data_IF_001219967600
#
_entry.id   IF_001219967600
#
_cell.length_a   1.000
_cell.length_b   1.000
_cell.length_c   1.000
_cell.angle_alpha   90.00
_cell.angle_beta   90.00
_cell.angle_gamma   90.00
#
_symmetry.space_group_name_H-M   'P 1'
#
loop_
_entity.id
_entity.type
_entity.pdbx_description
1 polymer ?
#
# COMPACT_ATOMS: atom_id res chain seq x y z
N UNK A 1 29.73 -45.28 25.82
CA UNK A 1 30.29 -44.09 25.61
C UNK A 1 29.91 -43.23 24.94
N UNK A 2 29.01 -41.94 24.91
CA UNK A 2 29.57 -40.30 25.64
C UNK A 2 29.90 -39.96 24.35
N UNK A 3 28.93 -38.44 23.90
CA UNK A 3 28.54 -38.21 24.17
C UNK A 3 27.72 -36.83 23.78
N UNK A 4 26.15 -36.28 23.85
CA UNK A 4 25.84 -35.71 23.64
C UNK A 4 26.39 -33.83 24.96
N UNK A 5 26.66 -32.99 24.08
CA UNK A 5 26.75 -31.63 24.52
C UNK A 5 25.50 -31.19 24.43
N UNK A 6 25.29 -31.18 26.00
CA UNK A 6 23.79 -30.40 26.19
C UNK A 6 24.54 -28.80 25.89
N UNK A 7 23.96 -27.30 26.30
CA UNK A 7 24.06 -25.96 27.06
C UNK A 7 23.43 -25.00 26.25
N UNK A 8 22.37 -24.33 26.64
CA UNK A 8 21.62 -24.11 27.85
C UNK A 8 20.48 -22.74 27.32
N UNK A 9 19.58 -22.63 27.33
CA UNK A 9 18.58 -21.70 27.76
C UNK A 9 18.98 -20.81 28.61
N UNK A 10 19.19 -19.27 27.89
CA UNK A 10 18.85 -18.44 28.78
C UNK A 10 18.03 -17.01 28.29
N UNK A 11 16.98 -17.00 28.99
CA UNK A 11 16.03 -15.96 30.07
C UNK A 11 16.14 -14.91 29.50
N UNK A 12 14.87 -14.55 29.16
CA UNK A 12 14.32 -13.27 28.96
C UNK A 12 14.76 -12.40 29.90
N UNK A 13 14.88 -10.71 29.58
CA UNK A 13 14.71 -9.74 30.09
C UNK A 13 13.85 -8.96 30.25
N UNK A 14 12.95 -9.46 30.55
CA UNK A 14 11.44 -8.29 30.28
C UNK A 14 11.45 -6.71 32.01
N UNK A 15 11.79 -5.79 31.35
CA UNK A 15 12.05 -4.55 31.74
C UNK A 15 10.76 -3.95 32.64
N UNK A 16 10.45 -4.46 33.46
CA UNK A 16 8.78 -3.77 34.38
C UNK A 16 9.44 -2.48 34.92
N UNK A 17 9.12 -1.43 34.36
CA UNK A 17 9.47 0.18 35.19
C UNK A 17 7.90 0.25 35.96
N UNK A 18 8.19 -0.61 37.31
CA UNK A 18 7.24 0.18 38.12
C UNK A 18 7.84 0.91 39.23
N UNK A 19 7.56 2.38 38.94
CA UNK A 19 7.58 3.62 39.61
C UNK A 19 6.59 3.57 41.23
N UNK A 20 6.88 3.18 41.68
CA UNK A 20 6.34 3.24 43.27
C UNK A 20 7.46 3.81 43.91
N UNK A 21 7.43 5.23 44.73
CA UNK A 21 6.35 6.13 45.13
C UNK A 21 6.70 7.33 45.85
N UNK A 22 6.88 8.34 46.48
CA UNK A 22 7.25 9.25 46.94
C UNK A 22 5.76 9.91 47.38
N UNK A 23 4.92 9.62 48.59
CA UNK A 23 3.92 10.39 49.04
C UNK A 23 4.71 11.81 49.46
N UNK A 24 4.11 12.98 49.22
CA UNK A 24 4.17 14.40 50.07
C UNK A 24 2.71 14.10 49.86
N UNK A 25 1.98 15.28 51.00
CA UNK A 25 1.24 15.33 51.62
C UNK A 25 0.57 17.00 50.70
N UNK A 26 -1.07 16.27 50.68
CA UNK A 26 -2.15 17.55 49.64
C UNK A 26 -2.09 18.72 50.91
N UNK A 27 -2.63 19.66 50.09
CA UNK A 27 -3.62 20.25 51.23
C UNK A 27 -4.95 20.46 49.74
N UNK A 28 -6.02 19.89 50.22
CA UNK A 28 -7.28 19.99 49.84
C UNK A 28 -7.94 20.76 48.81
N UNK A 29 -8.27 20.87 48.34
CA UNK A 29 -8.91 21.93 47.15
C UNK A 29 -10.26 21.31 46.75
N UNK A 30 -11.49 21.43 47.79
CA UNK A 30 -12.78 21.02 46.64
C UNK A 30 -12.96 22.25 46.19
N UNK A 31 -13.40 21.51 44.20
CA UNK A 31 -14.41 21.86 43.72
C UNK A 31 -14.20 21.59 42.12
N UNK A 32 -15.12 20.99 41.85
CA UNK A 32 -15.51 20.28 40.15
C UNK A 32 -15.39 18.76 40.03
N UNK A 33 -16.21 18.21 39.86
CA UNK A 33 -16.48 16.59 39.36
C UNK A 33 -16.46 16.89 38.05
N UNK A 34 -14.80 17.20 37.51
CA UNK A 34 -14.83 16.76 35.97
C UNK A 34 -15.62 15.41 35.85
N UNK A 35 -16.73 15.35 34.96
CA UNK A 35 -17.15 14.28 34.16
C UNK A 35 -15.55 13.24 33.72
N UNK A 36 -15.64 12.22 33.63
CA UNK A 36 -14.95 11.02 32.70
C UNK A 36 -14.84 11.84 31.66
N UNK A 37 -13.66 11.80 31.06
CA UNK A 37 -13.99 11.84 29.27
C UNK A 37 -14.45 10.58 29.05
N UNK A 38 -16.06 11.47 28.30
CA UNK A 38 -16.71 10.19 27.46
C UNK A 38 -15.80 10.12 26.52
N UNK A 39 -15.36 8.35 26.21
CA UNK A 39 -14.97 8.04 24.94
C UNK A 39 -15.60 7.96 24.22
N UNK A 40 -16.23 9.24 23.57
CA UNK A 40 -16.76 9.04 22.38
C UNK A 40 -15.75 8.52 21.19
N UNK A 41 -16.20 7.53 20.91
CA UNK A 41 -15.43 6.63 19.89
C UNK A 41 -15.62 7.51 18.91
N UNK A 42 -15.57 8.50 18.33
CA UNK A 42 -15.91 9.88 17.35
C UNK A 42 -14.58 9.14 16.54
N UNK A 43 -15.50 8.92 15.49
CA UNK A 43 -14.33 8.44 13.87
C UNK A 43 -13.84 9.84 13.57
N UNK A 44 -12.58 9.56 12.97
CA UNK A 44 -11.87 11.10 12.17
C UNK A 44 -12.92 11.43 10.96
N UNK A 45 -13.31 13.03 11.27
CA UNK A 45 -14.19 14.04 10.82
C UNK A 45 -14.02 13.95 8.76
N UNK A 46 -12.97 12.83 8.55
CA UNK A 46 -12.52 12.92 7.23
C UNK A 46 -12.88 11.66 6.63
N UNK A 47 -13.27 10.74 7.61
CA UNK A 47 -13.68 8.95 7.09
C UNK A 47 -15.12 8.93 6.84
N UNK A 48 -15.67 8.90 6.01
CA UNK A 48 -16.90 8.14 5.73
C UNK A 48 -17.16 6.58 5.50
N UNK A 49 -17.77 5.64 6.14
CA UNK A 49 -18.31 4.92 6.69
C UNK A 49 -19.68 4.80 5.31
N UNK A 50 -19.94 3.03 4.80
CA UNK A 50 -20.89 2.76 3.91
C UNK A 50 -20.84 1.64 3.63
N UNK A 51 -22.41 1.23 2.89
CA UNK A 51 -22.63 -0.46 2.90
C UNK A 51 -23.14 -0.56 3.80
N UNK A 52 -22.57 -2.01 4.86
CA UNK A 52 -23.33 -3.20 5.74
C UNK A 52 -23.04 -2.10 6.78
N UNK A 53 -24.52 -1.99 7.70
CA UNK A 53 -24.51 -1.26 9.07
C UNK A 53 -23.60 -2.47 9.91
N UNK A 54 -22.84 -1.41 10.88
CA UNK A 54 -21.67 -2.41 11.93
C UNK A 54 -21.77 -1.08 12.75
N UNK A 55 -21.51 -2.03 14.15
CA UNK A 55 -21.74 -1.23 15.41
C UNK A 55 -20.32 -0.81 15.43
N UNK A 56 -20.63 0.74 16.32
CA UNK A 56 -19.35 1.74 16.17
C UNK A 56 -18.46 1.33 16.97
N UNK A 57 -18.33 0.16 17.61
CA UNK A 57 -16.79 -0.29 17.96
C UNK A 57 -16.34 -1.38 16.69
N UNK A 58 -16.79 -1.45 16.09
CA UNK A 58 -16.78 -2.26 15.06
C UNK A 58 -15.95 -1.37 13.96
N UNK A 59 -16.45 -0.05 13.62
CA UNK A 59 -16.47 0.85 12.85
C UNK A 59 -15.16 1.70 12.90
N UNK A 60 -14.98 1.58 14.64
CA UNK A 60 -13.60 2.57 15.06
C UNK A 60 -12.62 1.66 14.98
N UNK A 61 -12.93 0.03 15.73
CA UNK A 61 -11.70 -0.76 15.33
C UNK A 61 -11.12 -0.88 13.84
N UNK A 62 -11.93 -0.96 13.07
CA UNK A 62 -11.25 -0.77 11.58
C UNK A 62 -10.58 0.41 11.08
N UNK A 63 -11.52 1.79 11.07
CA UNK A 63 -10.67 2.56 11.06
C UNK A 63 -9.08 2.78 11.55
N UNK A 64 -9.07 2.36 12.86
CA UNK A 64 -7.66 2.19 13.20
C UNK A 64 -6.74 1.37 12.52
N UNK A 65 -7.21 0.07 12.14
CA UNK A 65 -6.68 -0.73 11.34
C UNK A 65 -6.00 -0.41 10.14
N UNK A 66 -7.11 0.28 9.68
CA UNK A 66 -6.94 0.70 8.23
C UNK A 66 -5.82 1.74 8.22
N UNK A 67 -5.57 2.45 9.13
CA UNK A 67 -5.14 3.85 9.23
C UNK A 67 -3.93 3.41 9.55
N UNK A 68 -3.62 2.65 10.29
CA UNK A 68 -1.85 1.45 10.90
C UNK A 68 -1.34 1.44 9.36
N UNK A 69 -2.11 0.28 8.68
CA UNK A 69 -1.94 -0.37 7.32
C UNK A 69 -1.83 0.12 5.72
N UNK A 70 -2.65 1.23 5.98
CA UNK A 70 -2.10 2.04 4.47
C UNK A 70 -0.98 3.21 4.60
N UNK A 71 -0.57 3.70 3.69
CA UNK A 71 0.64 4.41 3.43
C UNK A 71 0.10 5.50 2.20
N UNK A 72 0.16 6.86 2.59
CA UNK A 72 0.44 7.74 1.53
C UNK A 72 1.89 7.57 0.73
N UNK A 73 1.79 8.33 -0.80
CA UNK A 73 2.72 8.74 -1.19
C UNK A 73 3.65 9.74 -0.54
N UNK A 74 4.77 9.73 -0.70
CA UNK A 74 5.50 10.98 -0.21
C UNK A 74 4.98 12.32 -0.07
N UNK A 75 4.63 12.83 0.48
CA UNK A 75 4.26 14.29 1.11
C UNK A 75 2.71 14.54 0.45
N UNK A 76 2.15 13.38 0.21
CA UNK A 76 0.81 13.31 0.56
C UNK A 76 -0.21 13.14 1.52
N UNK A 77 -1.17 13.63 1.68
CA UNK A 77 -1.66 13.36 2.95
C UNK A 77 -3.13 12.99 2.67
N UNK A 78 -3.91 11.92 3.05
CA UNK A 78 -5.44 11.64 2.65
C UNK A 78 -6.43 12.80 3.29
N UNK A 79 -6.95 13.16 2.17
CA UNK A 79 -7.74 14.57 2.84
C UNK A 79 -9.05 14.00 3.22
N UNK A 80 -9.65 12.75 2.57
CA UNK A 80 -10.93 12.43 2.70
C UNK A 80 -10.70 10.58 2.60
N UNK A 81 -11.26 9.77 3.03
CA UNK A 81 -11.39 8.46 3.17
C UNK A 81 -12.51 7.90 3.43
N UNK A 82 -13.13 6.78 2.28
CA UNK A 82 -14.06 6.36 2.24
C UNK A 82 -13.96 5.17 2.48
N UNK A 83 -14.67 4.14 3.53
CA UNK A 83 -14.68 2.78 3.95
C UNK A 83 -16.17 2.28 3.71
N UNK A 84 -16.30 1.27 2.45
CA UNK A 84 -17.33 0.52 1.79
C UNK A 84 -16.81 -0.86 2.72
N UNK A 85 -18.04 -0.98 3.59
CA UNK A 85 -18.30 -2.44 4.43
C UNK A 85 -19.11 -3.61 3.52
N UNK A 86 -18.66 -4.68 3.32
CA UNK A 86 -19.61 -5.82 2.93
C UNK A 86 -19.05 -6.84 3.73
N UNK A 87 -20.56 -7.63 4.21
CA UNK A 87 -20.65 -8.28 5.05
C UNK A 87 -20.22 -9.83 4.09
N UNK A 88 -19.43 -10.45 5.08
CA UNK A 88 -19.08 -11.73 4.39
C UNK A 88 -19.03 -12.84 5.47
N UNK A 89 -19.59 -13.66 5.94
CA UNK A 89 -19.84 -14.09 6.77
C UNK A 89 -20.23 -13.30 8.50
N UNK A 90 -19.30 -13.95 8.97
CA UNK A 90 -19.07 -13.45 10.13
C UNK A 90 -17.89 -12.18 10.09
N UNK A 91 -16.96 -12.64 8.71
CA UNK A 91 -16.09 -11.21 8.40
C UNK A 91 -16.61 -9.99 7.62
N UNK A 92 -16.03 -8.93 7.99
CA UNK A 92 -15.74 -7.87 6.57
C UNK A 92 -15.46 -7.44 5.44
N UNK A 93 -15.63 -7.94 3.79
CA UNK A 93 -14.68 -7.32 2.91
C UNK A 93 -14.80 -6.13 3.19
N UNK A 94 -13.71 -4.86 3.21
CA UNK A 94 -13.76 -3.44 2.84
C UNK A 94 -12.81 -3.45 1.80
N UNK A 95 -13.47 -1.90 1.04
CA UNK A 95 -13.03 -1.13 -0.07
C UNK A 95 -12.90 -0.06 0.73
N UNK A 96 -11.49 0.35 0.72
CA UNK A 96 -10.99 1.60 1.42
C UNK A 96 -10.43 2.61 0.06
N UNK A 97 -10.75 3.28 0.27
CA UNK A 97 -10.89 4.82 -1.37
C UNK A 97 -10.42 6.01 0.07
N UNK A 98 -8.93 6.37 -0.62
CA UNK A 98 -8.37 7.36 -0.16
C UNK A 98 -8.32 8.60 -1.08
N UNK A 99 -9.01 9.58 -1.04
CA UNK A 99 -8.63 10.62 -1.20
C UNK A 99 -7.66 12.05 -1.07
N UNK A 100 -7.24 12.38 -1.98
CA UNK A 100 -6.14 13.74 -1.43
C UNK A 100 -6.51 15.17 -2.43
N UNK A 101 -6.05 16.51 -2.35
CA UNK A 101 -6.32 17.48 -2.80
C UNK A 101 -5.12 17.76 -3.94
N UNK A 102 -4.18 17.34 -3.18
CA UNK A 102 -3.31 16.87 -4.36
C UNK A 102 -3.03 16.39 -5.25
N UNK A 103 -4.06 15.39 -5.46
CA UNK A 103 -3.88 14.06 -6.49
C UNK A 103 -5.14 13.79 -7.47
N UNK A 104 -4.83 13.99 -8.51
CA UNK A 104 -6.11 13.83 -9.80
C UNK A 104 -6.68 12.33 -9.54
N UNK A 105 -5.80 10.95 -9.15
CA UNK A 105 -6.68 9.92 -9.07
C UNK A 105 -6.07 9.52 -7.45
N UNK A 106 -7.18 8.70 -6.84
CA UNK A 106 -7.52 7.71 -5.20
C UNK A 106 -6.26 6.86 -5.20
N UNK A 107 -6.06 6.35 -3.97
CA UNK A 107 -5.67 4.89 -3.87
C UNK A 107 -6.57 3.82 -3.08
N UNK A 108 -7.03 2.75 -3.67
CA UNK A 108 -8.03 1.80 -3.44
C UNK A 108 -7.49 0.94 -3.02
N UNK A 109 -7.71 0.76 -1.76
CA UNK A 109 -7.47 -0.85 -1.01
C UNK A 109 -8.60 -1.72 -0.89
N UNK A 110 -8.42 -2.79 -0.61
CA UNK A 110 -9.18 -4.00 -0.49
C UNK A 110 -8.66 -5.11 0.68
N UNK A 111 -9.74 -4.61 1.85
CA UNK A 111 -9.24 -5.91 2.83
C UNK A 111 -10.35 -6.51 3.25
N UNK A 112 -9.75 -7.59 4.05
CA UNK A 112 -10.95 -8.72 4.81
C UNK A 112 -10.51 -8.21 6.07
N UNK A 113 -11.92 -7.91 6.85
CA UNK A 113 -11.86 -7.78 8.58
C UNK A 113 -11.71 -8.72 9.23
N UNK A 114 -11.60 -9.74 9.75
CA UNK A 114 -12.27 -10.51 10.60
C UNK A 114 -12.64 -10.33 12.08
N UNK A 115 -13.70 -10.53 12.07
CA UNK A 115 -15.22 -9.91 13.12
C UNK A 115 -14.35 -10.53 14.47
N UNK A 116 -13.78 -12.19 14.59
CA UNK A 116 -13.70 -12.84 15.90
C UNK A 116 -12.12 -12.14 16.04
N UNK A 117 -11.28 -12.31 15.49
CA UNK A 117 -10.01 -11.86 15.86
C UNK A 117 -9.76 -10.59 15.85
N UNK A 118 -10.73 -9.97 15.91
CA UNK A 118 -10.39 -8.20 15.08
C UNK A 118 -9.13 -7.57 14.27
N UNK A 119 -9.22 -8.57 13.24
CA UNK A 119 -7.52 -8.65 12.56
C UNK A 119 -7.71 -8.02 10.62
N UNK A 120 -7.31 -7.32 10.42
CA UNK A 120 -7.50 -6.87 9.13
C UNK A 120 -6.09 -7.80 8.34
N UNK A 121 -6.29 -8.15 7.33
CA UNK A 121 -5.58 -8.20 5.90
C UNK A 121 -5.84 -7.73 4.69
N UNK A 122 -4.73 -7.24 4.41
CA UNK A 122 -4.58 -6.46 2.72
C UNK A 122 -4.43 -7.59 2.11
N UNK A 123 -5.72 -7.88 0.89
CA UNK A 123 -6.27 -8.41 -0.02
C UNK A 123 -5.68 -8.25 -1.76
N UNK A 124 -5.66 -6.91 -2.17
CA UNK A 124 -4.91 -6.13 -3.13
C UNK A 124 -5.39 -4.30 -2.95
N UNK A 125 -4.53 -3.74 -3.87
CA UNK A 125 -4.53 -2.60 -3.70
C UNK A 125 -4.36 -1.37 -5.25
N UNK A 126 -4.80 -0.41 -5.63
CA UNK A 126 -4.69 0.20 -6.72
C UNK A 126 -3.92 1.74 -6.22
N UNK A 127 -2.95 2.04 -6.17
CA UNK A 127 -2.36 2.78 -5.67
C UNK A 127 -1.82 4.29 -6.90
N UNK A 128 -2.64 5.35 -6.94
CA UNK A 128 -2.51 5.90 -8.04
C UNK A 128 -2.72 7.53 -7.20
N UNK A 129 -2.31 7.78 -5.87
CA UNK A 129 -2.64 9.10 -5.23
C UNK A 129 -1.15 9.57 -5.52
N UNK A 130 -0.81 9.83 -6.36
CA UNK A 130 0.68 10.19 -6.82
C UNK A 130 0.44 11.95 -7.78
N UNK A 131 1.54 13.10 -7.12
CA UNK A 131 1.30 14.22 -7.50
C UNK A 131 1.65 14.37 -8.42
N UNK A 132 0.83 15.34 -9.94
CA UNK A 132 0.91 15.23 -11.03
C UNK A 132 2.50 15.32 -12.14
N UNK A 133 3.17 16.21 -10.50
CA UNK A 133 4.39 16.97 -11.36
C UNK A 133 5.44 15.52 -10.97
N UNK A 134 5.08 14.56 -10.00
CA UNK A 134 5.85 13.13 -9.76
C UNK A 134 5.34 12.20 -10.44
N UNK A 135 4.26 11.97 -11.12
CA UNK A 135 3.71 11.12 -12.11
C UNK A 135 4.22 11.41 -13.48
N UNK A 136 4.72 12.87 -13.87
CA UNK A 136 5.32 12.99 -15.69
C UNK A 136 6.90 12.77 -15.28
N UNK A 137 7.53 13.14 -14.20
CA UNK A 137 8.81 12.51 -13.66
C UNK A 137 9.03 11.12 -14.19
N UNK A 138 8.17 10.36 -13.30
CA UNK A 138 8.54 8.65 -13.53
C UNK A 138 7.83 8.26 -14.80
N UNK A 139 6.86 9.52 -15.65
CA UNK A 139 6.80 9.04 -17.36
C UNK A 139 7.52 9.41 -17.56
N UNK A 140 8.57 10.28 -17.63
CA UNK A 140 9.50 10.93 -18.44
C UNK A 140 10.76 10.00 -18.38
N UNK A 141 11.39 9.36 -16.94
CA UNK A 141 12.48 8.35 -16.81
C UNK A 141 11.93 7.44 -17.17
N UNK A 142 10.49 6.23 -17.62
CA UNK A 142 10.24 5.79 -18.23
C UNK A 142 10.81 5.67 -19.64
N UNK A 143 10.29 6.45 -20.09
CA UNK A 143 10.32 6.66 -21.53
C UNK A 143 12.09 7.02 -22.08
N UNK A 144 13.05 7.18 -21.55
CA UNK A 144 14.41 7.45 -21.55
C UNK A 144 14.44 6.13 -21.40
N UNK A 145 14.10 5.06 -20.92
CA UNK A 145 14.74 3.41 -21.23
C UNK A 145 14.69 3.10 -22.34
N UNK A 146 15.50 2.65 -23.05
CA UNK A 146 15.59 2.37 -24.51
C UNK A 146 14.81 1.37 -24.71
N UNK A 147 14.55 0.20 -23.98
CA UNK A 147 14.10 -1.12 -24.73
C UNK A 147 12.35 -0.53 -24.48
N UNK A 148 11.67 0.13 -23.10
CA UNK A 148 10.60 0.88 -22.93
C UNK A 148 10.24 1.82 -24.23
N UNK A 149 10.88 2.45 -24.64
CA UNK A 149 11.21 3.18 -25.76
C UNK A 149 11.01 2.47 -26.99
N UNK A 150 11.58 1.73 -27.41
CA UNK A 150 11.55 0.75 -28.78
C UNK A 150 10.63 -0.10 -28.71
N UNK A 151 9.86 -0.55 -27.28
CA UNK A 151 8.75 -1.51 -27.29
C UNK A 151 7.46 -0.68 -27.61
N UNK A 152 7.00 0.49 -27.51
CA UNK A 152 6.16 1.24 -27.34
C UNK A 152 6.35 1.99 -28.63
N UNK A 153 7.12 2.66 -29.52
CA UNK A 153 7.35 3.02 -30.82
C UNK A 153 6.99 1.94 -31.76
N UNK A 154 7.52 0.60 -31.38
CA UNK A 154 7.31 -0.67 -32.20
C UNK A 154 6.04 -1.30 -32.36
N UNK A 155 4.98 -0.82 -30.74
CA UNK A 155 3.59 -1.37 -31.32
C UNK A 155 2.61 0.10 -30.85
N UNK A 156 3.04 0.92 -31.65
CA UNK A 156 1.74 2.18 -31.64
C UNK A 156 1.23 2.72 -30.69
N UNK A 157 2.27 2.64 -28.89
CA UNK A 157 1.53 2.60 -27.44
C UNK A 157 1.50 4.16 -27.56
N UNK A 158 2.19 4.83 -27.95
CA UNK A 158 2.24 6.90 -27.47
C UNK A 158 1.09 7.05 -27.01
N UNK A 159 0.11 6.59 -27.68
CA UNK A 159 -1.29 7.19 -27.34
C UNK A 159 -2.61 6.67 -26.86
N UNK A 160 -1.73 5.63 -26.38
CA UNK A 160 -2.66 4.65 -25.44
C UNK A 160 -3.01 5.04 -23.64
N UNK A 161 -3.62 4.42 -23.30
CA UNK A 161 -4.33 4.41 -21.61
C UNK A 161 -2.86 4.58 -20.89
N UNK A 162 -2.53 5.44 -19.97
CA UNK A 162 -1.42 5.14 -19.29
C UNK A 162 -1.99 5.57 -17.91
N UNK A 163 -0.99 4.18 -17.02
CA UNK A 163 -1.43 4.60 -15.61
C UNK A 163 0.21 4.75 -14.87
N UNK A 164 -0.13 5.19 -13.37
CA UNK A 164 0.67 5.15 -12.72
C UNK A 164 0.75 4.62 -11.56
N UNK A 165 1.66 3.93 -11.29
CA UNK A 165 0.75 3.58 -9.94
C UNK A 165 2.38 3.28 -8.65
N UNK A 166 1.85 2.94 -7.51
CA UNK A 166 2.76 2.83 -6.69
C UNK A 166 2.65 1.44 -6.03
N UNK A 167 3.58 0.79 -6.17
CA UNK A 167 4.22 -0.12 -5.73
C UNK A 167 5.00 -0.03 -4.14
N UNK A 168 4.61 -0.58 -3.04
CA UNK A 168 4.66 -1.01 -1.80
C UNK A 168 5.92 -1.36 -1.80
N UNK A 169 6.76 -1.48 -0.55
CA UNK A 169 8.30 -1.60 0.00
C UNK A 169 8.01 -3.32 0.08
N UNK A 170 6.85 -3.92 0.32
CA UNK A 170 6.70 -5.31 0.38
C UNK A 170 6.29 -5.86 -0.75
N UNK A 171 5.90 -4.99 -1.79
CA UNK A 171 5.98 -5.47 -3.16
C UNK A 171 7.26 -5.37 -3.87
N UNK A 172 7.94 -4.25 -3.40
CA UNK A 172 9.35 -3.73 -4.34
C UNK A 172 10.00 -4.53 -4.31
N UNK A 173 10.25 -5.01 -2.82
CA UNK A 173 11.35 -6.15 -2.55
C UNK A 173 11.52 -7.67 -3.35
N UNK A 174 10.51 -7.75 -4.31
CA UNK A 174 10.69 -8.92 -5.10
C UNK A 174 10.84 -8.52 -6.66
N UNK A 175 11.53 -7.49 -7.09
CA UNK A 175 11.64 -7.28 -8.05
C UNK A 175 13.05 -5.94 -7.93
N UNK A 176 13.15 -5.03 -6.83
CA UNK A 176 14.06 -4.28 -6.85
C UNK A 176 14.82 -4.34 -4.97
N UNK A 177 14.40 -3.23 -4.31
CA UNK A 177 14.62 -2.98 -3.12
C UNK A 177 13.58 -2.65 -2.32
N UNK A 178 13.41 -2.96 -0.88
CA UNK A 178 12.43 -2.73 -0.21
C UNK A 178 11.76 -1.04 0.06
N UNK A 179 11.39 -0.72 -1.11
CA UNK A 179 11.20 0.97 -0.97
C UNK A 179 9.75 1.55 -1.75
N UNK A 180 9.47 2.26 -1.36
CA UNK A 180 8.09 2.72 -2.41
C UNK A 180 8.84 2.89 -3.90
N UNK A 181 8.22 2.71 -4.78
CA UNK A 181 8.81 2.42 -6.51
C UNK A 181 7.28 3.07 -7.26
N UNK A 182 7.60 2.95 -8.11
CA UNK A 182 6.27 3.70 -9.46
C UNK A 182 6.47 3.01 -10.50
N UNK A 183 5.14 2.50 -11.08
CA UNK A 183 4.90 1.66 -12.27
C UNK A 183 4.73 2.01 -12.91
N UNK A 184 5.37 2.49 -14.07
CA UNK A 184 4.23 3.45 -15.28
C UNK A 184 3.97 2.29 -16.69
N UNK A 185 2.83 1.97 -16.90
CA UNK A 185 2.01 1.38 -17.62
C UNK A 185 1.17 1.68 -18.42
N UNK A 186 1.75 1.57 -20.01
CA UNK A 186 0.70 1.30 -21.18
C UNK A 186 0.14 0.04 -21.80
N UNK A 187 -1.09 0.51 -21.93
CA UNK A 187 -2.37 -0.65 -21.91
C UNK A 187 -3.05 0.03 -23.10
N UNK A 188 -2.86 -0.88 -24.53
CA UNK A 188 -3.97 -1.18 -25.72
C UNK A 188 -5.08 -1.83 -25.48
N UNK A 189 -6.06 -2.13 -25.09
CA UNK A 189 -7.22 -2.77 -25.17
C UNK A 189 -7.72 -2.82 -26.35
N UNK A 190 -8.15 -4.06 -26.58
CA UNK A 190 -8.86 -4.71 -27.62
C UNK A 190 -8.92 -6.51 -27.91
N UNK A 191 -8.96 -6.90 -29.23
CA UNK A 191 -8.35 -8.18 -29.75
C UNK A 191 -7.04 -8.84 -29.48
N UNK A 192 -6.23 -8.14 -29.65
CA UNK A 192 -4.93 -7.99 -29.34
C UNK A 192 -4.04 -7.00 -28.10
N UNK A 193 -4.57 -7.02 -26.69
CA UNK A 193 -4.32 -6.31 -25.98
C UNK A 193 -2.77 -6.22 -26.26
N UNK A 194 -2.24 -4.98 -25.66
CA UNK A 194 -0.76 -4.99 -25.34
C UNK A 194 -0.50 -3.97 -24.16
N UNK A 195 0.41 -4.26 -23.47
CA UNK A 195 0.70 -3.98 -22.11
C UNK A 195 2.33 -3.80 -22.29
N UNK A 196 2.64 -2.32 -21.77
CA UNK A 196 4.24 -2.91 -21.31
C UNK A 196 4.41 -1.81 -20.72
N UNK A 197 5.23 -2.67 -19.46
CA UNK A 197 5.02 -1.77 -17.86
C UNK A 197 7.00 -1.76 -17.55
N UNK A 198 6.91 -0.37 -16.91
CA UNK A 198 8.43 0.18 -16.56
C UNK A 198 8.28 0.53 -15.14
N UNK A 199 8.73 -0.42 -13.90
CA UNK A 199 9.50 0.40 -12.65
C UNK A 199 10.18 1.23 -12.54
N UNK A 200 10.23 2.24 -12.32
CA UNK A 200 11.00 3.33 -11.73
C UNK A 200 11.46 3.59 -9.92
N UNK A 201 12.76 3.73 -10.15
CA UNK A 201 12.74 4.25 -9.13
C UNK A 201 12.50 6.10 -8.75
N UNK A 202 11.99 6.57 -7.81
CA UNK A 202 11.58 7.78 -7.69
C UNK A 202 12.63 8.45 -7.14
N UNK A 203 13.10 7.92 -6.96
CA UNK A 203 14.26 8.65 -5.38
C UNK A 203 15.97 8.49 -6.44
N UNK A 204 15.95 7.66 -7.26
CA UNK A 204 17.60 7.64 -8.27
C UNK A 204 16.79 7.81 -8.99
N UNK A 205 15.62 8.84 -9.93
CA UNK A 205 15.22 8.69 -11.16
C UNK A 205 15.76 7.77 -12.51
N UNK A 206 15.76 6.58 -11.86
CA UNK A 206 15.99 5.37 -12.73
C UNK A 206 14.86 4.21 -12.95
N UNK A 207 14.92 4.17 -14.35
CA UNK A 207 13.80 2.76 -14.93
C UNK A 207 14.58 1.64 -14.42
N UNK A 208 14.23 0.67 -13.64
CA UNK A 208 15.09 -0.61 -12.88
C UNK A 208 14.24 -1.99 -13.75
N UNK A 209 13.70 -2.26 -14.46
CA UNK A 209 13.18 -3.01 -15.07
C UNK A 209 11.79 -2.76 -15.99
N UNK A 210 11.67 -3.35 -16.80
CA UNK A 210 10.67 -3.31 -18.13
C UNK A 210 10.08 -4.76 -18.56
N UNK A 211 8.83 -4.82 -18.12
CA UNK A 211 7.57 -6.02 -19.29
C UNK A 211 7.36 -5.48 -19.75
N UNK A 212 6.88 -6.70 -21.04
CA UNK A 212 5.90 -6.68 -22.14
C UNK A 212 4.76 -8.03 -22.02
N UNK A 213 3.71 -7.90 -22.39
CA UNK A 213 3.49 -9.17 -23.13
C UNK A 213 3.54 -9.71 -24.44
N UNK A 214 4.65 -8.96 -25.35
CA UNK A 214 4.87 -8.80 -26.83
C UNK A 214 5.89 -10.09 -26.26
N UNK A 215 5.66 -10.95 -27.32
CA UNK A 215 6.40 -11.87 -28.10
C UNK A 215 7.93 -11.05 -28.66
N UNK A 216 8.82 -10.93 -27.61
CA UNK A 216 10.31 -10.71 -28.57
C UNK A 216 10.85 -11.55 -29.43
N UNK A 217 10.10 -10.99 -30.77
CA UNK A 217 11.00 -12.53 -32.06
C UNK A 217 12.06 -12.36 -31.69
N UNK A 218 13.26 -13.01 -31.00
CA UNK A 218 14.67 -13.50 -31.49
C UNK A 218 15.01 -13.40 -32.87
N UNK A 219 15.14 -12.60 -33.65
CA UNK A 219 16.33 -12.14 -34.81
C UNK A 219 17.03 -12.83 -34.75
N UNK A 220 17.29 -14.49 -34.47
CA UNK A 220 18.34 -15.06 -34.61
C UNK A 220 18.37 -16.27 -34.37
N UNK A 221 18.61 -17.37 -35.53
CA UNK A 221 18.37 -18.87 -35.34
C UNK A 221 18.64 -19.81 -36.24
N UNK A 222 19.42 -19.64 -37.24
CA UNK A 222 19.47 -20.45 -38.51
C UNK A 222 18.74 -20.90 -39.55
N UNK A 223 19.53 -20.12 -40.77
CA UNK A 223 18.45 -21.09 -41.88
C UNK A 223 19.38 -22.89 -41.88
N UNK A 224 18.59 -23.50 -41.89
CA UNK A 224 18.91 -24.92 -42.01
C UNK A 224 18.58 -25.12 -43.45
N UNK A 225 19.21 -25.27 -44.06
CA UNK A 225 19.44 -26.24 -45.48
C UNK A 225 19.25 -27.42 -45.03
N UNK A 226 18.31 -27.77 -46.01
CA UNK A 226 18.19 -29.70 -45.51
C UNK A 226 17.50 -29.43 -47.24
N UNK A 227 18.24 -30.41 -47.92
CA UNK A 227 18.48 -30.82 -49.74
C UNK A 227 17.23 -31.47 -50.00
#
# INVERSE_FOLDING_TARGET
MIGAKKIAAVIAAVVVVAAVGVYLALPTIEHGLSPAPDSELDLPTNVEFSGTELEEETKTSIVSEVLAEIMPYRSVKYDKMNISAMKNGEDHDLRVTCFSDACEYPDVYDFTYYGASKQLVQNRYVLEAIPAAERAKAISVALQNEEAANLLKGNSLETVTLTVRRVLPETAVKFYLPKTMLSVTWTRFGDNPVVVSVLVDPDEGKAVKVWSNLEVENKGGEKGKNE
#
